data_IF_933352612952
#
_entry.id   IF_933352612952
#
_cell.length_a   1.000
_cell.length_b   1.000
_cell.length_c   1.000
_cell.angle_alpha   90.00
_cell.angle_beta   90.00
_cell.angle_gamma   90.00
#
_symmetry.space_group_name_H-M   'P 1'
#
loop_
_entity.id
_entity.type
_entity.pdbx_description
1 polymer ?
#
# COMPACT_ATOMS: atom_id res chain seq x y z
N UNK A 1 -7.82 -6.07 6.94
CA UNK A 1 -6.46 -5.32 6.65
C UNK A 1 -6.70 -4.12 5.18
N UNK A 2 -6.07 -3.30 5.56
CA UNK A 2 -6.11 -2.55 4.84
C UNK A 2 -4.46 -1.40 3.61
N UNK A 3 -4.64 -1.63 2.32
CA UNK A 3 -3.35 -0.98 2.10
C UNK A 3 -3.75 0.33 1.67
N UNK A 4 -2.72 1.47 2.73
CA UNK A 4 -2.69 2.38 2.42
C UNK A 4 -2.23 3.10 1.55
N UNK A 5 -2.14 4.46 0.13
CA UNK A 5 -1.27 4.93 -0.44
C UNK A 5 -1.45 6.51 0.11
N UNK A 6 -0.50 6.50 0.40
CA UNK A 6 -0.15 8.27 0.63
C UNK A 6 0.20 8.63 -0.58
N UNK A 7 -0.33 9.87 -0.99
CA UNK A 7 -0.01 10.46 -2.27
C UNK A 7 -0.07 11.84 -1.99
N UNK A 8 0.36 12.86 -2.82
CA UNK A 8 0.54 14.01 -3.15
C UNK A 8 0.17 14.74 -4.71
N UNK A 9 -0.31 15.92 -4.52
CA UNK A 9 -0.40 15.99 -5.95
C UNK A 9 0.97 16.42 -6.74
N UNK A 10 1.19 16.04 -8.10
CA UNK A 10 1.82 16.20 -8.80
C UNK A 10 2.88 15.15 -8.75
N UNK A 11 2.77 14.27 -7.56
CA UNK A 11 3.74 12.74 -7.28
C UNK A 11 3.78 11.76 -8.60
N UNK A 12 5.06 12.11 -9.44
CA UNK A 12 5.23 11.64 -10.18
C UNK A 12 4.96 9.56 -10.61
N UNK A 13 5.92 9.28 -9.17
CA UNK A 13 5.74 8.11 -9.03
C UNK A 13 4.56 7.27 -8.53
N UNK A 14 3.25 8.58 -8.18
CA UNK A 14 2.03 7.71 -7.55
C UNK A 14 1.20 7.94 -8.67
N UNK A 15 1.32 8.56 -9.88
CA UNK A 15 1.22 8.76 -10.76
C UNK A 15 1.56 7.12 -11.80
N UNK A 16 2.78 6.96 -11.60
CA UNK A 16 3.22 6.00 -12.26
C UNK A 16 2.93 4.47 -11.77
N UNK A 17 2.41 4.31 -10.39
CA UNK A 17 1.98 3.22 -9.69
C UNK A 17 0.79 3.11 -10.54
N UNK A 18 -0.61 3.80 -10.66
CA UNK A 18 -1.69 4.10 -11.08
C UNK A 18 -1.36 3.69 -12.35
N UNK A 19 -0.66 4.51 -13.30
CA UNK A 19 -0.99 3.46 -14.46
C UNK A 19 -0.02 2.20 -14.99
N UNK A 20 0.36 1.32 -14.23
CA UNK A 20 0.61 0.24 -13.72
C UNK A 20 0.67 -1.28 -13.31
N UNK A 21 0.30 -0.72 -11.61
CA UNK A 21 -0.71 -1.50 -10.74
C UNK A 21 -2.08 -0.80 -10.69
N UNK A 22 -2.28 0.51 -10.42
CA UNK A 22 -3.69 0.74 -9.73
C UNK A 22 -5.10 0.29 -10.68
N UNK A 23 -5.36 -0.11 -11.84
CA UNK A 23 -5.97 -0.60 -12.73
C UNK A 23 -6.39 -2.26 -12.26
N UNK A 24 -4.92 -2.97 -12.27
CA UNK A 24 -5.16 -4.11 -11.55
C UNK A 24 -5.02 -4.50 -9.93
N UNK A 25 -4.52 -3.55 -9.63
CA UNK A 25 -4.33 -4.01 -7.75
C UNK A 25 -5.96 -4.54 -7.01
N UNK A 26 -6.99 -3.86 -7.62
CA UNK A 26 -8.50 -4.80 -6.51
C UNK A 26 -8.88 -6.01 -7.25
N UNK A 27 -7.78 -6.30 -8.49
CA UNK A 27 -7.93 -8.07 -9.13
C UNK A 27 -7.43 -9.29 -8.57
N UNK A 28 -5.75 -8.41 -8.13
CA UNK A 28 -5.21 -9.48 -7.52
C UNK A 28 -6.36 -9.72 -5.87
N UNK A 29 -4.89 -10.94 -5.81
CA UNK A 29 -5.47 -11.53 -4.05
C UNK A 29 -4.72 -10.56 -3.45
N UNK A 30 -3.70 -9.86 -3.91
CA UNK A 30 -3.25 -9.04 -2.61
C UNK A 30 -4.51 -7.73 -2.50
N UNK A 31 -5.10 -7.19 -3.52
CA UNK A 31 -5.94 -6.52 -4.00
C UNK A 31 -7.45 -7.18 -2.53
N UNK A 32 -7.66 -8.05 -2.98
CA UNK A 32 -8.69 -8.53 -2.24
C UNK A 32 -8.43 -8.70 -0.73
N UNK A 33 -7.18 -9.43 -0.31
CA UNK A 33 -6.72 -9.54 1.13
C UNK A 33 -7.06 -8.50 1.91
N UNK A 34 -5.81 -6.90 0.86
CA UNK A 34 -5.83 -6.27 1.37
C UNK A 34 -6.34 -4.47 0.65
N UNK A 35 -7.56 -4.63 0.82
CA UNK A 35 -7.73 -3.44 -0.23
C UNK A 35 -6.87 -2.26 -0.34
N UNK A 36 -7.08 -1.40 -1.02
CA UNK A 36 -6.21 -0.12 -1.79
C UNK A 36 -6.97 1.04 -0.92
N UNK A 37 -6.58 1.92 -0.28
CA UNK A 37 -6.98 3.37 -0.13
C UNK A 37 -6.12 4.25 -0.06
N UNK A 38 -6.78 5.52 -1.33
CA UNK A 38 -5.21 6.42 -0.87
C UNK A 38 -5.89 7.44 -0.28
N UNK A 39 -4.81 8.25 0.25
CA UNK A 39 -5.17 9.81 0.75
C UNK A 39 -4.24 10.76 0.92
N UNK A 40 -4.41 12.02 0.23
CA UNK A 40 -3.33 13.19 0.31
C UNK A 40 -2.90 13.65 1.53
N UNK A 41 -1.72 13.51 1.63
CA UNK A 41 -0.93 13.75 3.07
C UNK A 41 -1.26 15.00 3.98
N UNK A 42 -1.41 15.37 2.97
CA UNK A 42 -1.83 17.48 2.97
C UNK A 42 -3.17 17.41 3.60
N UNK A 43 -3.60 16.56 3.07
CA UNK A 43 -5.61 17.45 3.21
C UNK A 43 -6.22 16.06 3.85
N UNK A 44 -5.69 14.85 4.18
CA UNK A 44 -6.57 13.35 4.75
C UNK A 44 -5.62 12.65 5.30
N UNK A 45 -5.31 12.87 6.44
CA UNK A 45 -5.04 11.74 7.58
C UNK A 45 -5.93 10.76 7.67
N UNK A 46 -5.46 9.41 7.80
CA UNK A 46 -6.67 8.51 8.00
C UNK A 46 -6.19 8.35 9.33
N UNK A 47 -7.45 7.88 10.37
CA UNK A 47 -7.69 7.73 11.57
C UNK A 47 -6.72 6.04 11.88
N UNK A 48 -5.47 6.01 11.58
CA UNK A 48 -4.68 4.89 12.12
C UNK A 48 -3.29 5.56 12.93
N UNK A 49 -2.59 4.47 13.30
CA UNK A 49 -1.35 4.88 14.03
C UNK A 49 -0.50 4.39 13.21
N UNK A 50 0.49 5.25 12.69
CA UNK A 50 1.61 5.34 12.06
C UNK A 50 2.93 4.84 13.27
N UNK A 51 3.92 3.69 12.29
CA UNK A 51 4.88 3.98 13.15
C UNK A 51 6.24 4.86 12.76
N UNK A 52 5.93 5.70 11.90
CA UNK A 52 7.22 7.17 12.14
C UNK A 52 6.41 7.93 11.02
N UNK A 53 6.71 9.05 10.54
CA UNK A 53 6.48 10.12 9.48
C UNK A 53 6.36 9.53 8.46
N UNK A 54 5.52 10.42 7.87
CA UNK A 54 5.57 10.20 6.24
C UNK A 54 6.52 11.15 5.72
N UNK A 55 7.29 10.59 4.77
CA UNK A 55 8.81 11.32 4.37
C UNK A 55 8.50 11.81 2.90
N UNK A 56 7.84 10.20 2.69
CA UNK A 56 8.02 9.92 0.46
C UNK A 56 6.52 9.96 0.30
N UNK A 57 6.57 9.74 -0.73
CA UNK A 57 5.29 9.75 -1.74
C UNK A 57 5.63 8.81 -3.47
N UNK A 58 4.67 8.08 -3.56
CA UNK A 58 3.98 7.42 -2.80
C UNK A 58 4.97 6.59 -1.42
N UNK A 59 3.58 6.43 -0.23
CA UNK A 59 3.95 5.06 0.40
C UNK A 59 2.86 4.59 1.02
N UNK A 60 3.10 2.94 0.82
CA UNK A 60 2.27 2.49 0.59
C UNK A 60 2.47 1.76 1.99
N UNK A 61 1.21 1.84 3.04
CA UNK A 61 1.32 1.18 4.59
C UNK A 61 -0.22 0.33 4.89
N UNK A 62 0.59 -0.92 5.14
CA UNK A 62 -0.14 -2.02 5.46
C UNK A 62 -0.30 -2.09 6.58
N UNK A 63 -2.12 -1.89 6.93
CA UNK A 63 -2.18 -1.65 8.54
C UNK A 63 -3.25 -3.01 8.85
N UNK A 64 -3.74 -2.90 10.06
CA UNK A 64 -4.53 -4.32 10.42
C UNK A 64 -4.99 -3.67 11.84
N UNK A 65 -6.35 -3.62 11.91
CA UNK A 65 -6.95 -2.84 12.93
C UNK A 65 -6.64 -1.23 13.03
N UNK A 66 -6.60 -0.43 12.22
CA UNK A 66 -6.27 0.97 12.39
C UNK A 66 -4.53 0.84 12.84
N UNK A 67 -3.80 0.28 12.81
CA UNK A 67 -2.18 0.23 12.77
C UNK A 67 -1.23 -0.10 11.80
N UNK A 68 -0.30 0.06 11.94
CA UNK A 68 0.22 0.13 10.85
C UNK A 68 1.44 -0.99 10.72
N UNK A 69 1.37 -2.08 10.06
CA UNK A 69 2.24 -3.06 10.31
C UNK A 69 3.30 -3.40 9.56
N UNK A 70 3.57 -2.80 8.82
CA UNK A 70 4.63 -2.89 7.59
C UNK A 70 4.67 -1.88 6.46
N UNK A 71 5.53 -1.35 5.91
CA UNK A 71 5.02 -0.10 4.85
C UNK A 71 6.07 -0.18 3.62
N UNK A 72 5.89 0.18 2.37
CA UNK A 72 6.75 0.10 1.36
C UNK A 72 7.11 1.61 1.23
N UNK A 73 7.91 2.14 1.00
CA UNK A 73 8.25 4.24 1.07
C UNK A 73 8.59 3.80 -0.40
N UNK A 74 8.05 4.53 -1.44
CA UNK A 74 8.48 4.79 -2.70
C UNK A 74 7.72 3.57 -3.52
N UNK A 75 7.77 4.20 -5.32
CA UNK A 75 7.20 3.24 -5.74
C UNK A 75 8.70 2.35 -6.75
N UNK A 76 9.18 1.34 -6.27
CA UNK A 76 10.45 1.39 -6.98
C UNK A 76 9.87 0.16 -8.43
N UNK A 77 9.12 0.31 -8.64
CA UNK A 77 8.55 -0.45 -10.40
C UNK A 77 7.59 -1.87 -9.75
N UNK A 78 7.01 -2.01 -11.06
CA UNK A 78 6.68 -3.33 -10.82
C UNK A 78 6.69 -4.25 -9.63
N UNK A 79 7.82 -5.06 -10.23
CA UNK A 79 8.30 -6.56 -9.47
C UNK A 79 8.74 -6.04 -8.70
N UNK A 80 9.30 -5.22 -7.97
CA UNK A 80 9.92 -4.99 -6.87
C UNK A 80 8.33 -4.63 -5.85
N UNK A 81 7.48 -3.76 -6.23
CA UNK A 81 6.67 -3.39 -5.57
C UNK A 81 5.60 -4.94 -5.53
N UNK A 82 5.84 -5.86 -6.05
CA UNK A 82 5.05 -7.35 -5.77
C UNK A 82 5.73 -7.95 -4.55
N UNK A 83 7.33 -7.92 -4.93
CA UNK A 83 7.95 -8.70 -4.22
C UNK A 83 7.97 -7.90 -2.60
N UNK A 84 7.79 -6.67 -2.51
CA UNK A 84 7.53 -6.08 -1.06
C UNK A 84 6.66 -6.37 -0.20
N UNK A 85 5.83 -6.20 -1.35
CA UNK A 85 3.96 -6.31 -0.67
C UNK A 85 4.04 -7.57 -0.04
N UNK A 86 4.97 -8.80 -0.90
CA UNK A 86 4.64 -10.09 -0.44
C UNK A 86 5.46 -10.81 1.09
N UNK A 87 6.92 -9.61 0.81
CA UNK A 87 7.52 -9.69 2.22
C UNK A 87 6.55 -9.54 3.12
N UNK A 88 5.91 -8.15 3.28
CA UNK A 88 5.01 -7.78 4.51
C UNK A 88 4.02 -8.46 4.59
N UNK A 89 2.95 -9.34 3.65
CA UNK A 89 2.40 -10.60 4.34
C UNK A 89 3.14 -11.44 4.77
N UNK A 90 4.33 -11.72 4.16
CA UNK A 90 5.33 -13.32 4.88
C UNK A 90 5.45 -13.07 6.30
N UNK A 91 5.70 -11.66 6.74
CA UNK A 91 6.23 -11.39 7.66
C UNK A 91 4.91 -10.91 8.82
N UNK A 92 3.96 -11.04 8.41
CA UNK A 92 2.47 -11.02 8.92
C UNK A 92 1.64 -12.52 9.09
N UNK A 93 2.34 -13.58 8.50
CA UNK A 93 2.11 -14.70 8.41
C UNK A 93 0.68 -14.63 7.55
N UNK A 94 0.57 -13.81 6.65
CA UNK A 94 -0.64 -13.84 5.77
C UNK A 94 -0.72 -14.31 4.72
N UNK A 95 -1.17 -15.48 4.49
CA UNK A 95 -1.81 -16.59 3.18
C UNK A 95 -2.09 -15.67 2.59
N UNK A 96 -1.43 -16.42 0.99
CA UNK A 96 -2.10 -15.27 -0.17
C UNK A 96 -2.75 -15.92 -1.23
N UNK A 97 -3.27 -17.06 -0.08
CA UNK A 97 -3.94 -18.48 -1.17
C UNK A 97 -5.84 -17.65 -0.74
N UNK A 98 -6.96 -17.38 -1.25
CA UNK A 98 -7.81 -17.23 -1.51
C UNK A 98 -8.60 -18.86 -1.21
N UNK A 99 -8.93 -19.18 -0.07
CA UNK A 99 -9.71 -20.16 0.24
C UNK A 99 -11.34 -20.36 -0.11
N UNK A 100 -11.83 -21.00 -1.42
CA UNK A 100 -13.28 -21.11 -1.38
C UNK A 100 -13.82 -21.76 -1.07
#
# INVERSE_FOLDING_TARGET
LLLLMAEEDGCYWCQKWYDEIGIIYPKTVEGKIAPIWSFNIYTELPSVTLSKDLIFTPTFILTDNGQEIGRIEGYPGEDFFWARLKMLFDAQNISLEIVE
#
